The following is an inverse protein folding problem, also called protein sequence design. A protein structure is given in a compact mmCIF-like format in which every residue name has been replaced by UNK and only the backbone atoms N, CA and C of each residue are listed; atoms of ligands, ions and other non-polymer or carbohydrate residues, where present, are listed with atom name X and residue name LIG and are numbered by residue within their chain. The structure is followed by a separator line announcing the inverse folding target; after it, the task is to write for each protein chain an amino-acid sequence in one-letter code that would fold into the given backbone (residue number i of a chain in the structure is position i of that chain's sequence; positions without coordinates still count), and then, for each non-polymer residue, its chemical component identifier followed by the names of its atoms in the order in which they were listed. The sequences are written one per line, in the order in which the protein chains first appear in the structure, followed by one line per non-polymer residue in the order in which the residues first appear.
data_IF_995017225930
#
_entry.id   IF_995017225930
#
_cell.length_a   1.000
_cell.length_b   1.000
_cell.length_c   1.000
_cell.angle_alpha   90.00
_cell.angle_beta   90.00
_cell.angle_gamma   90.00
#
_symmetry.space_group_name_H-M   'P 1'
#
loop_
_entity.id
_entity.type
_entity.pdbx_description
1 polymer ?
#
# COMPACT_ATOMS: atom_id res chain seq x y z
N UNK A 1 -8.83 35.07 0.67
CA UNK A 1 -9.82 33.94 -0.27
C UNK A 1 -11.00 34.76 0.69
N UNK A 2 -12.00 35.05 -0.22
CA UNK A 2 -13.19 35.35 0.77
C UNK A 2 -14.43 33.99 1.43
N UNK A 3 -14.87 33.93 2.76
CA UNK A 3 -15.04 33.07 2.78
C UNK A 3 -16.39 32.06 2.00
N UNK A 4 -17.06 32.78 1.24
CA UNK A 4 -17.88 32.06 0.08
C UNK A 4 -17.46 31.47 -1.04
N UNK A 5 -16.15 32.06 -1.28
CA UNK A 5 -15.30 31.28 -2.04
C UNK A 5 -14.52 29.60 -1.38
N UNK A 6 -14.15 29.73 -0.07
CA UNK A 6 -13.64 28.32 0.46
C UNK A 6 -14.85 27.87 0.45
N UNK A 7 -16.49 28.24 0.61
CA UNK A 7 -17.31 26.91 0.75
C UNK A 7 -17.68 26.46 -0.63
N UNK A 8 -18.10 27.41 -1.73
CA UNK A 8 -18.13 27.07 -2.98
C UNK A 8 -16.90 26.01 -3.45
N UNK A 9 -15.86 25.92 -3.37
CA UNK A 9 -14.66 25.46 -3.30
C UNK A 9 -15.27 23.87 -2.71
N UNK A 10 -15.16 23.92 -1.48
CA UNK A 10 -15.39 22.61 -0.64
C UNK A 10 -16.42 21.95 -1.06
N UNK A 11 -17.78 22.47 -1.38
CA UNK A 11 -18.97 22.25 -2.17
C UNK A 11 -18.82 21.41 -3.61
N UNK A 12 -17.69 22.18 -4.03
CA UNK A 12 -17.70 21.63 -5.31
C UNK A 12 -16.81 20.09 -5.06
N UNK A 13 -16.61 19.75 -4.04
CA UNK A 13 -15.48 18.71 -4.24
C UNK A 13 -16.38 17.79 -3.09
N UNK A 14 -17.36 18.10 -2.50
CA UNK A 14 -17.71 17.18 -1.31
C UNK A 14 -19.15 16.57 -2.31
N UNK A 15 -19.92 17.30 -3.45
CA UNK A 15 -20.94 16.63 -3.82
C UNK A 15 -20.46 15.80 -4.55
N UNK A 16 -19.61 16.09 -5.45
CA UNK A 16 -19.44 14.35 -6.03
C UNK A 16 -19.08 13.22 -5.44
N UNK A 17 -18.10 13.42 -4.24
CA UNK A 17 -18.05 12.40 -3.58
C UNK A 17 -19.41 11.97 -2.85
N UNK A 18 -20.19 12.85 -2.00
CA UNK A 18 -21.69 12.46 -1.76
C UNK A 18 -22.52 11.57 -2.32
N UNK A 19 -22.73 11.75 -4.04
CA UNK A 19 -23.50 11.55 -4.94
C UNK A 19 -22.95 10.16 -5.37
N UNK A 20 -21.92 9.94 -5.29
CA UNK A 20 -21.25 8.94 -5.55
C UNK A 20 -21.37 7.83 -4.08
N UNK A 21 -20.91 7.92 -3.27
CA UNK A 21 -20.58 7.21 -2.09
C UNK A 21 -21.63 6.81 -1.51
N UNK A 22 -22.55 8.12 -0.78
CA UNK A 22 -23.76 8.05 -0.29
C UNK A 22 -24.69 7.38 -0.27
N UNK A 23 -25.37 6.63 -1.76
CA UNK A 23 -26.14 5.42 -1.98
C UNK A 23 -25.39 3.86 -0.65
N UNK A 24 -24.50 4.11 -1.38
CA UNK A 24 -23.33 2.78 -0.98
C UNK A 24 -23.93 3.16 1.07
N UNK A 25 -23.13 3.89 1.84
CA UNK A 25 -23.39 4.17 2.69
C UNK A 25 -24.57 4.27 3.61
N UNK A 26 -25.72 4.54 2.78
CA UNK A 26 -26.94 4.80 3.04
C UNK A 26 -27.62 2.91 3.27
N UNK A 27 -27.26 2.38 1.95
CA UNK A 27 -27.36 1.13 2.39
C UNK A 27 -26.63 -0.04 2.97
N UNK A 28 -25.39 0.56 3.40
CA UNK A 28 -24.95 -0.11 4.59
C UNK A 28 -25.26 0.26 6.01
N UNK A 29 -25.81 1.13 6.30
CA UNK A 29 -26.45 1.72 7.30
C UNK A 29 -27.68 1.04 7.55
N UNK A 30 -28.65 1.08 6.19
CA UNK A 30 -30.26 0.65 7.05
C UNK A 30 -30.23 -0.77 6.61
N UNK A 31 -28.97 -1.49 6.13
CA UNK A 31 -28.91 -2.80 5.95
C UNK A 31 -28.12 -3.69 7.23
N UNK A 32 -27.34 -3.25 7.64
CA UNK A 32 -25.73 -3.52 8.37
C UNK A 32 -25.16 -2.64 9.45
N UNK A 33 -25.97 -1.58 9.68
CA UNK A 33 -25.74 -0.57 10.62
C UNK A 33 -24.16 -0.31 10.69
N UNK A 34 -24.07 0.21 9.50
CA UNK A 34 -22.36 0.23 9.25
C UNK A 34 -22.24 1.41 8.37
N UNK A 35 -21.52 2.44 9.06
CA UNK A 35 -20.66 3.39 8.01
C UNK A 35 -19.82 3.06 6.78
N UNK A 36 -19.45 1.68 7.45
CA UNK A 36 -18.31 1.78 6.43
C UNK A 36 -18.09 1.21 5.02
N UNK A 37 -17.81 1.63 3.89
CA UNK A 37 -17.60 1.03 2.61
C UNK A 37 -17.92 0.03 1.99
N UNK A 38 -17.14 -0.89 2.76
CA UNK A 38 -16.92 -1.99 2.56
C UNK A 38 -16.56 -2.91 3.48
N UNK A 39 -17.04 -3.83 3.33
CA UNK A 39 -16.86 -5.06 5.01
C UNK A 39 -15.72 -6.02 4.99
N UNK A 40 -14.42 -6.21 3.85
CA UNK A 40 -13.38 -6.51 3.84
C UNK A 40 -12.41 -6.35 4.42
N UNK A 41 -12.38 -5.09 5.44
CA UNK A 41 -11.13 -4.80 6.45
C UNK A 41 -10.75 -5.34 6.96
N UNK A 42 -11.89 -6.07 7.74
CA UNK A 42 -11.04 -7.52 9.03
C UNK A 42 -10.59 -8.37 8.25
N UNK A 43 -11.09 -9.14 7.45
CA UNK A 43 -10.99 -10.40 6.72
C UNK A 43 -9.34 -9.92 6.17
N UNK A 44 -9.15 -8.89 5.03
CA UNK A 44 -8.26 -8.18 4.80
C UNK A 44 -6.70 -8.59 5.62
N UNK A 45 -6.91 -7.50 7.33
CA UNK A 45 -5.84 -7.46 8.02
C UNK A 45 -5.38 -8.80 8.87
N UNK A 46 -6.98 -9.70 9.20
CA UNK A 46 -6.16 -11.05 9.68
C UNK A 46 -5.30 -12.13 8.83
N UNK A 47 -6.09 -11.53 7.30
CA UNK A 47 -5.42 -12.96 6.58
C UNK A 47 -4.17 -12.48 5.84
N UNK A 48 -4.40 -10.97 5.46
CA UNK A 48 -3.09 -10.51 5.12
C UNK A 48 -1.89 -10.00 5.65
N UNK A 49 -2.63 -8.40 6.50
CA UNK A 49 -1.55 -7.97 7.04
C UNK A 49 -1.04 -8.29 7.97
N UNK A 50 -1.74 -9.57 8.95
CA UNK A 50 -0.90 -10.27 10.04
C UNK A 50 0.39 -10.85 9.40
N UNK A 51 -0.25 -11.88 8.81
CA UNK A 51 0.60 -13.01 8.08
C UNK A 51 2.44 -11.89 7.79
N UNK A 52 1.75 -10.95 7.09
CA UNK A 52 2.97 -10.02 6.29
C UNK A 52 3.66 -9.52 7.71
N UNK A 53 2.94 -9.10 8.89
CA UNK A 53 3.81 -8.74 9.91
C UNK A 53 4.38 -10.34 10.27
N UNK A 54 4.07 -11.05 10.47
CA UNK A 54 4.66 -12.17 10.80
C UNK A 54 6.17 -12.45 10.70
N UNK A 55 5.91 -12.61 8.88
CA UNK A 55 7.16 -13.00 8.38
C UNK A 55 8.00 -11.25 7.99
N UNK A 56 7.67 -10.45 7.86
CA UNK A 56 8.71 -9.34 7.56
C UNK A 56 8.99 -8.51 8.55
N UNK A 57 8.57 -8.95 10.05
CA UNK A 57 9.38 -8.69 11.04
C UNK A 57 10.26 -9.78 11.82
N UNK A 58 10.10 -11.06 10.77
CA UNK A 58 11.47 -12.42 11.08
C UNK A 58 11.00 -13.24 12.04
N UNK A 59 9.50 -13.47 12.71
CA UNK A 59 8.81 -14.36 13.34
C UNK A 59 8.65 -15.20 12.69
N UNK A 60 8.82 -15.80 11.67
CA UNK A 60 8.64 -17.13 10.23
C UNK A 60 8.34 -16.97 8.93
N UNK A 61 8.11 -18.17 8.34
CA UNK A 61 6.99 -17.53 6.85
C UNK A 61 5.96 -17.15 6.93
N UNK A 62 5.45 -16.82 5.64
CA UNK A 62 4.22 -16.31 5.78
C UNK A 62 3.20 -17.08 6.12
N UNK A 63 3.26 -18.64 5.78
CA UNK A 63 2.43 -19.45 5.89
C UNK A 63 2.03 -19.87 7.43
N UNK A 64 2.92 -20.01 8.19
CA UNK A 64 2.96 -20.26 9.46
C UNK A 64 2.66 -18.83 10.17
N UNK A 65 2.30 -17.69 9.62
CA UNK A 65 1.61 -16.41 10.29
C UNK A 65 0.08 -16.68 9.62
N UNK A 66 -0.11 -16.79 8.70
CA UNK A 66 -1.68 -17.84 7.72
C UNK A 66 -2.01 -18.38 9.13
N UNK A 67 -1.52 -19.48 9.56
CA UNK A 67 -1.81 -20.53 10.49
C UNK A 67 -2.19 -19.70 11.47
N UNK A 68 -1.02 -18.93 12.24
CA UNK A 68 -1.30 -17.96 13.77
C UNK A 68 -2.88 -17.08 13.37
N UNK A 69 -2.64 -16.46 12.56
CA UNK A 69 -4.38 -15.90 12.43
C UNK A 69 -5.22 -16.30 12.78
N UNK A 70 -5.15 -17.91 11.86
CA UNK A 70 -6.50 -18.35 11.97
C UNK A 70 -6.81 -19.27 13.24
N UNK A 71 -5.84 -19.62 13.49
CA UNK A 71 -5.91 -20.10 15.31
C UNK A 71 -5.95 -19.33 16.10
N UNK A 72 -5.65 -18.43 16.21
CA UNK A 72 -6.44 -17.04 16.89
C UNK A 72 -7.45 -16.97 16.97
N UNK A 73 -8.12 -16.58 15.76
CA UNK A 73 -9.64 -15.90 14.85
C UNK A 73 -10.12 -17.13 15.84
N UNK A 74 -10.01 -18.30 15.47
CA UNK A 74 -10.71 -19.86 15.86
C UNK A 74 -10.86 -19.39 17.48
N UNK A 75 -9.74 -19.51 17.90
CA UNK A 75 -9.68 -19.27 19.57
C UNK A 75 -10.61 -17.75 20.26
N UNK A 76 -10.30 -16.98 19.36
CA UNK A 76 -11.39 -15.73 20.07
C UNK A 76 -12.65 -16.34 19.83
N UNK A 77 -12.90 -16.51 18.78
CA UNK A 77 -14.39 -16.79 18.76
C UNK A 77 -15.17 -17.85 19.50
N UNK A 78 -13.84 -18.96 19.94
CA UNK A 78 -14.52 -19.64 21.22
C UNK A 78 -14.45 -19.02 22.18
N UNK A 79 -13.43 -18.25 23.21
CA UNK A 79 -13.22 -17.53 24.07
C UNK A 79 -14.93 -16.52 24.24
N UNK A 80 -15.13 -16.19 22.98
CA UNK A 80 -16.16 -14.98 23.15
C UNK A 80 -17.83 -15.47 22.75
N UNK A 81 -17.68 -16.45 22.62
CA UNK A 81 -18.76 -17.66 21.88
C UNK A 81 -19.46 -16.78 20.67
N UNK A 82 -18.56 -16.39 20.24
CA UNK A 82 -18.78 -15.77 18.36
C UNK A 82 -19.25 -16.76 17.30
N UNK A 83 -20.27 -16.45 16.55
CA UNK A 83 -20.59 -17.16 15.53
C UNK A 83 -20.50 -16.27 14.49
N UNK A 84 -19.57 -16.56 13.05
CA UNK A 84 -19.91 -15.61 12.19
C UNK A 84 -21.51 -16.20 11.49
N UNK A 85 -21.73 -14.54 11.02
CA UNK A 85 -23.24 -14.34 11.12
C UNK A 85 -23.03 -14.21 9.20
N UNK A 86 -24.22 -15.31 8.49
CA UNK A 86 -24.50 -15.37 7.21
C UNK A 86 -24.74 -13.98 6.44
N UNK A 87 -25.93 -13.57 7.02
CA UNK A 87 -26.82 -11.98 6.34
C UNK A 87 -25.94 -10.84 6.83
N UNK A 88 -24.83 -10.76 7.84
CA UNK A 88 -24.63 -9.78 8.55
C UNK A 88 -22.55 -9.78 7.79
N UNK A 89 -21.87 -9.35 6.83
CA UNK A 89 -21.03 -9.08 6.15
C UNK A 89 -19.66 -7.94 7.14
N UNK A 90 -20.76 -7.16 7.31
CA UNK A 90 -20.14 -6.28 8.05
C UNK A 90 -19.61 -6.18 9.91
N UNK A 91 -20.45 -7.28 10.41
CA UNK A 91 -20.74 -7.71 11.70
C UNK A 91 -19.36 -8.86 11.55
N UNK A 92 -19.16 -9.57 10.52
CA UNK A 92 -18.15 -10.40 10.49
C UNK A 92 -16.90 -9.40 10.44
N UNK A 93 -16.55 -8.84 9.69
CA UNK A 93 -15.35 -7.91 9.40
C UNK A 93 -15.12 -7.00 10.97
N UNK A 94 -15.70 -6.77 11.67
CA UNK A 94 -15.31 -5.87 12.67
C UNK A 94 -15.37 -6.88 13.95
N UNK A 95 -15.69 -8.16 13.69
CA UNK A 95 -15.29 -8.79 14.62
C UNK A 95 -13.94 -9.60 14.42
N UNK A 96 -13.43 -9.77 13.32
CA UNK A 96 -11.90 -10.38 12.16
C UNK A 96 -11.33 -9.12 12.46
N UNK A 97 -11.39 -7.67 12.43
CA UNK A 97 -10.81 -6.77 12.83
C UNK A 97 -10.51 -6.46 14.16
N UNK A 98 -10.96 -7.16 15.16
CA UNK A 98 -10.97 -6.77 16.24
C UNK A 98 -9.53 -8.09 16.75
N UNK A 99 -9.95 -9.36 16.24
CA UNK A 99 -9.15 -10.50 16.40
C UNK A 99 -7.72 -10.15 15.57
N UNK A 100 -7.83 -9.19 14.77
CA UNK A 100 -6.17 -9.26 14.06
C UNK A 100 -5.79 -8.18 14.86
N UNK A 101 -6.16 -7.09 15.09
CA UNK A 101 -5.83 -5.87 15.85
C UNK A 101 -5.10 -6.45 17.45
N UNK A 102 -6.11 -7.65 17.88
CA UNK A 102 -5.45 -8.12 19.31
C UNK A 102 -4.07 -9.01 18.95
N UNK A 103 -4.09 -10.02 17.70
CA UNK A 103 -2.31 -10.57 17.68
C UNK A 103 -1.70 -9.43 17.05
N UNK A 104 -2.22 -8.44 16.09
CA UNK A 104 -0.73 -7.40 16.15
C UNK A 104 -0.28 -6.62 16.98
N UNK A 105 -1.09 -6.29 18.30
CA UNK A 105 -0.66 -5.89 19.38
C UNK A 105 0.05 -6.78 19.94
N UNK A 106 -0.22 -8.02 20.18
CA UNK A 106 1.05 -9.25 20.77
C UNK A 106 1.81 -9.36 19.94
N UNK A 107 1.82 -8.93 18.43
CA UNK A 107 2.95 -9.34 17.65
C UNK A 107 4.01 -7.57 17.37
N UNK A 108 3.48 -6.66 18.53
CA UNK A 108 4.52 -5.81 18.94
C UNK A 108 4.32 -4.68 17.90
N UNK A 109 4.23 -3.05 18.10
CA UNK A 109 4.32 -2.06 17.31
C UNK A 109 5.67 -2.31 16.94
N UNK A 110 7.28 -2.75 17.47
CA UNK A 110 8.03 -2.55 16.33
C UNK A 110 8.51 -3.50 15.41
N UNK A 111 7.44 -4.47 15.57
CA UNK A 111 7.39 -5.27 14.33
C UNK A 111 6.21 -5.51 13.33
N UNK A 112 5.39 -4.44 13.48
CA UNK A 112 4.54 -3.96 12.76
C UNK A 112 5.20 -2.35 11.74
N UNK A 113 5.96 -1.63 12.46
CA UNK A 113 6.96 -0.36 11.94
C UNK A 113 7.65 -1.41 10.72
N UNK A 114 8.95 -2.30 11.29
CA UNK A 114 9.73 -2.95 10.62
C UNK A 114 8.83 -3.41 9.51
N UNK A 115 7.90 -4.11 9.40
CA UNK A 115 7.24 -5.21 8.35
C UNK A 115 6.50 -3.70 7.64
N UNK A 116 6.12 -2.83 7.98
CA UNK A 116 5.76 -1.80 7.08
C UNK A 116 7.12 -1.02 6.50
N UNK A 117 7.75 -0.79 6.92
CA UNK A 117 8.86 -0.49 6.39
C UNK A 117 9.33 -1.53 5.41
N UNK A 118 9.80 -2.55 5.44
CA UNK A 118 9.82 -3.47 4.28
C UNK A 118 9.02 -3.48 3.20
N UNK A 119 7.54 -4.20 3.65
CA UNK A 119 6.41 -3.60 2.57
C UNK A 119 6.79 -2.19 1.65
N UNK A 120 6.54 -1.37 1.76
CA UNK A 120 7.03 0.29 1.28
C UNK A 120 8.03 0.61 0.71
N UNK A 121 9.17 -0.02 1.30
CA UNK A 121 10.65 -0.40 0.36
C UNK A 121 10.75 -1.69 -1.00
N UNK A 122 10.12 -2.44 -1.24
CA UNK A 122 9.56 -3.77 -1.98
C UNK A 122 8.57 -3.33 -2.87
N UNK A 123 7.28 -2.52 -2.31
CA UNK A 123 6.62 -2.15 -3.77
C UNK A 123 7.16 -0.87 -4.13
N UNK A 124 8.29 -0.11 -3.20
CA UNK A 124 8.77 0.90 -3.96
C UNK A 124 9.74 0.38 -5.27
N UNK A 125 10.16 -0.57 -4.85
CA UNK A 125 11.16 -0.65 -5.99
C UNK A 125 10.93 -1.95 -6.69
N UNK A 126 9.61 -2.49 -6.25
CA UNK A 126 9.16 -3.47 -7.32
C UNK A 126 8.98 -3.20 -8.94
N UNK A 127 8.58 -3.79 -10.36
CA UNK A 127 8.87 -3.26 -11.10
C UNK A 127 7.31 -3.45 -11.79
N UNK A 128 6.90 -1.84 -12.37
CA UNK A 128 5.93 -1.53 -12.69
C UNK A 128 5.17 -2.46 -13.68
N UNK A 129 5.79 -2.95 -14.43
CA UNK A 129 6.27 -3.84 -15.91
C UNK A 129 5.08 -5.29 -15.07
N UNK A 130 5.46 -5.60 -14.02
CA UNK A 130 5.19 -7.01 -13.17
C UNK A 130 3.70 -7.10 -13.62
N UNK A 131 2.96 -5.80 -13.49
CA UNK A 131 1.43 -5.65 -13.52
C UNK A 131 0.93 -5.66 -14.36
N UNK A 132 1.52 -5.39 -15.85
CA UNK A 132 1.35 -5.92 -16.94
C UNK A 132 0.45 -6.85 -17.35
N UNK A 133 -0.89 -7.26 -17.73
CA UNK A 133 -1.30 -8.29 -18.39
C UNK A 133 -0.37 -9.35 -19.16
N UNK A 134 0.42 -8.80 -19.95
CA UNK A 134 1.15 -9.97 -20.69
C UNK A 134 1.94 -10.63 -20.01
N UNK A 135 2.69 -10.08 -19.07
CA UNK A 135 4.09 -10.12 -17.93
C UNK A 135 3.01 -10.90 -16.87
N UNK A 136 1.95 -10.64 -16.63
CA UNK A 136 1.02 -11.27 -15.15
C UNK A 136 0.61 -12.76 -15.70
N UNK A 137 0.43 -13.02 -17.02
CA UNK A 137 -0.41 -13.86 -17.93
C UNK A 137 1.03 -14.86 -18.19
N UNK A 138 2.17 -14.90 -17.67
CA UNK A 138 3.49 -15.59 -18.04
C UNK A 138 3.39 -16.55 -16.83
N UNK A 139 3.84 -18.07 -16.89
CA UNK A 139 4.05 -19.16 -15.60
C UNK A 139 5.05 -18.44 -15.24
N UNK A 140 4.75 -18.06 -13.69
CA UNK A 140 6.11 -17.61 -12.92
C UNK A 140 5.35 -18.09 -11.23
N UNK A 141 5.79 -18.18 -10.42
CA UNK A 141 6.05 -18.85 -9.15
C UNK A 141 4.57 -16.97 -8.48
N UNK A 142 3.87 -17.82 -7.48
CA UNK A 142 3.10 -16.64 -6.69
C UNK A 142 4.12 -16.02 -5.51
N UNK A 143 4.90 -14.58 -5.76
CA UNK A 143 6.01 -14.34 -4.68
C UNK A 143 5.27 -14.60 -3.52
N UNK A 144 4.05 -14.41 -3.21
CA UNK A 144 3.45 -15.00 -1.24
C UNK A 144 3.27 -16.48 -1.04
N UNK A 145 3.29 -17.39 -2.11
CA UNK A 145 3.42 -18.89 -1.94
C UNK A 145 4.61 -18.51 -2.19
N UNK A 146 6.04 -18.36 -2.57
CA UNK A 146 7.26 -19.14 -2.27
C UNK A 146 7.87 -19.10 -0.88
N UNK A 147 8.56 -20.53 -0.47
CA UNK A 147 9.38 -20.14 0.89
C UNK A 147 10.06 -19.37 1.26
N UNK A 148 10.08 -19.14 2.68
CA UNK A 148 11.14 -17.75 2.83
C UNK A 148 10.89 -17.19 4.33
N UNK A 149 11.70 -17.27 5.22
CA UNK A 149 11.13 -16.42 6.69
C UNK A 149 11.45 -14.85 6.81
N UNK A 150 11.95 -14.52 5.32
CA UNK A 150 12.13 -13.12 5.43
C UNK A 150 12.54 -12.68 3.65
N UNK A 151 12.23 -11.17 3.53
CA UNK A 151 12.19 -10.53 2.21
C UNK A 151 13.36 -11.21 1.14
N UNK A 152 14.71 -11.26 1.72
CA UNK A 152 15.79 -11.44 1.12
C UNK A 152 15.77 -12.68 0.40
N UNK A 153 14.99 -13.93 1.70
CA UNK A 153 15.13 -15.49 1.21
C UNK A 153 14.14 -15.21 0.38
N UNK A 154 13.11 -14.82 0.41
CA UNK A 154 11.72 -15.46 0.05
C UNK A 154 12.09 -14.90 -1.69
N UNK A 155 13.12 -13.44 -1.97
CA UNK A 155 13.49 -13.41 -2.89
C UNK A 155 13.87 -13.96 -3.82
N UNK A 156 15.30 -14.56 -3.16
CA UNK A 156 16.48 -15.78 -3.45
C UNK A 156 15.42 -16.75 -4.24
N UNK A 157 14.19 -16.98 -3.51
CA UNK A 157 13.71 -18.71 -3.83
C UNK A 157 12.65 -18.25 -5.04
N UNK A 158 12.12 -17.10 -5.21
CA UNK A 158 11.51 -16.56 -5.66
C UNK A 158 12.49 -16.30 -7.29
N UNK A 159 13.32 -16.24 -7.25
CA UNK A 159 14.49 -16.22 -8.49
C UNK A 159 14.52 -17.84 -9.08
N UNK A 160 15.03 -18.69 -7.99
CA UNK A 160 15.27 -20.00 -8.05
C UNK A 160 14.40 -20.36 -8.79
N UNK A 161 13.44 -20.66 -7.94
CA UNK A 161 12.10 -21.21 -8.51
C UNK A 161 11.19 -21.11 -9.71
N UNK A 162 11.71 -20.00 -10.38
CA UNK A 162 11.30 -19.50 -11.51
C UNK A 162 11.42 -19.88 -12.90
N UNK A 163 10.86 -20.92 -13.83
CA UNK A 163 11.20 -21.40 -14.31
C UNK A 163 11.70 -20.44 -15.91
N UNK A 164 10.75 -19.43 -16.20
CA UNK A 164 10.64 -18.39 -17.53
C UNK A 164 12.13 -17.74 -17.63
N UNK A 165 12.50 -17.75 -18.26
CA UNK A 165 13.81 -17.10 -18.53
C UNK A 165 13.62 -15.38 -19.19
N UNK A 166 12.35 -15.82 -19.95
CA UNK A 166 11.85 -14.14 -20.45
C UNK A 166 11.57 -13.47 -19.27
N UNK A 167 10.37 -14.02 -18.89
CA UNK A 167 9.94 -13.41 -17.42
C UNK A 167 11.21 -12.84 -16.51
N UNK A 168 12.16 -13.40 -16.25
CA UNK A 168 12.98 -13.00 -15.45
C UNK A 168 13.75 -11.91 -16.17
N UNK A 169 13.94 -12.12 -17.28
CA UNK A 169 14.81 -10.74 -18.10
C UNK A 169 13.69 -9.84 -17.88
N UNK A 170 12.07 -10.00 -18.30
CA UNK A 170 11.43 -8.81 -17.73
C UNK A 170 11.65 -8.29 -16.55
N UNK A 171 11.03 -8.88 -15.88
CA UNK A 171 11.24 -8.40 -13.90
C UNK A 171 12.84 -7.54 -13.72
N UNK A 172 14.07 -8.21 -14.56
CA UNK A 172 15.06 -7.41 -13.95
C UNK A 172 15.37 -6.30 -14.33
N UNK A 173 14.95 -6.44 -16.08
CA UNK A 173 15.25 -4.76 -16.71
C UNK A 173 14.27 -4.00 -15.81
N UNK A 174 12.77 -4.82 -15.76
CA UNK A 174 11.63 -3.70 -15.09
C UNK A 174 12.76 -2.73 -13.53
N UNK A 175 13.12 -3.63 -13.02
CA UNK A 175 13.42 -3.84 -11.48
C UNK A 175 14.25 -2.71 -11.65
N UNK A 176 15.46 -2.60 -12.33
CA UNK A 176 16.53 -1.89 -12.46
C UNK A 176 15.72 -0.66 -13.11
N UNK A 177 14.82 -0.61 -14.02
CA UNK A 177 14.68 0.95 -14.81
C UNK A 177 13.69 1.40 -13.59
N UNK A 178 12.80 1.13 -12.80
CA UNK A 178 12.15 1.02 -11.73
C UNK A 178 13.08 1.71 -10.55
N UNK A 179 13.93 1.51 -10.11
CA UNK A 179 14.75 1.83 -9.39
C UNK A 179 15.71 2.41 -9.76
N UNK A 180 15.54 3.18 -10.33
CA UNK A 180 16.56 4.10 -11.23
C UNK A 180 15.27 5.49 -11.21
N UNK A 181 14.45 5.14 -11.87
CA UNK A 181 13.17 5.82 -11.39
C UNK A 181 12.74 6.25 -10.19
N UNK A 182 12.92 5.39 -9.43
CA UNK A 182 12.92 5.67 -7.77
C UNK A 182 13.53 6.71 -7.18
N UNK A 183 15.46 6.40 -7.44
CA UNK A 183 16.50 7.21 -6.75
C UNK A 183 15.78 8.53 -7.33
N UNK A 184 15.89 8.38 -8.56
CA UNK A 184 15.68 10.07 -9.59
C UNK A 184 14.36 10.92 -8.76
N UNK A 185 13.39 9.90 -8.54
CA UNK A 185 11.79 10.84 -7.64
C UNK A 185 12.00 11.25 -6.41
N UNK A 186 13.34 10.35 -5.66
CA UNK A 186 13.20 10.55 -4.40
C UNK A 186 14.43 11.44 -4.15
N UNK A 187 15.41 12.09 -5.20
CA UNK A 187 16.16 13.24 -5.06
C UNK A 187 14.84 14.47 -5.40
N UNK A 188 14.15 14.15 -6.30
CA UNK A 188 13.17 15.00 -6.77
C UNK A 188 12.65 15.50 -5.66
N UNK A 189 12.13 14.65 -4.61
CA UNK A 189 11.12 14.81 -3.61
C UNK A 189 12.08 15.70 -2.35
N UNK A 190 13.45 15.31 -2.10
CA UNK A 190 14.15 15.62 -1.46
C UNK A 190 14.47 17.21 -1.74
N UNK A 191 14.61 17.50 -2.83
CA UNK A 191 15.04 18.93 -3.69
C UNK A 191 13.77 19.74 -3.60
N UNK A 192 12.48 19.39 -3.80
CA UNK A 192 11.07 20.03 -3.71
C UNK A 192 10.65 20.83 -2.19
N UNK A 193 10.90 19.68 -0.93
CA UNK A 193 10.92 19.89 0.33
C UNK A 193 11.93 20.79 0.60
N UNK A 194 13.81 20.93 0.13
CA UNK A 194 14.02 22.02 0.85
C UNK A 194 13.88 22.95 0.02
N UNK A 195 13.38 23.36 -1.50
CA UNK A 195 13.26 24.49 -2.05
C UNK A 195 11.93 25.03 -1.47
N UNK A 196 11.10 24.34 -0.94
CA UNK A 196 9.71 24.94 -0.59
C UNK A 196 9.97 25.90 0.59
N UNK A 197 10.72 25.62 1.35
CA UNK A 197 11.39 26.79 2.34
C UNK A 197 11.46 28.28 1.62
N UNK A 198 11.61 28.18 0.43
CA UNK A 198 11.53 30.06 -0.16
C UNK A 198 10.90 30.30 -1.31
N UNK A 199 9.80 29.33 -1.53
CA UNK A 199 8.83 29.31 -2.70
C UNK A 199 7.74 30.32 -2.21
N UNK A 200 6.71 30.59 -3.04
CA UNK A 200 5.48 31.28 -2.95
C UNK A 200 4.93 30.60 -2.08
N UNK A 201 3.45 30.78 -1.38
CA UNK A 201 2.77 30.39 -0.79
C UNK A 201 2.13 29.16 -1.99
N UNK A 202 1.22 29.55 -2.57
CA UNK A 202 0.80 28.49 -3.16
C UNK A 202 1.31 27.13 -4.11
N UNK A 203 2.79 27.29 -4.24
CA UNK A 203 3.67 26.93 -4.99
C UNK A 203 3.95 25.19 -3.35
N UNK A 204 4.34 26.31 -2.25
CA UNK A 204 4.35 25.13 -0.85
C UNK A 204 3.33 24.27 -0.73
N UNK A 205 1.63 24.57 -1.04
CA UNK A 205 0.68 24.17 -0.63
C UNK A 205 0.45 23.00 -1.61
N UNK A 206 0.93 22.84 -2.70
CA UNK A 206 0.50 22.11 -3.84
C UNK A 206 2.20 21.26 -3.99
N UNK A 207 2.90 21.24 -2.77
CA UNK A 207 4.54 20.91 -3.10
C UNK A 207 4.34 19.51 -1.36
N UNK A 208 3.50 19.91 -0.45
CA UNK A 208 3.06 19.54 0.72
C UNK A 208 2.01 18.71 0.66
N UNK A 209 0.77 18.83 -0.78
CA UNK A 209 0.02 18.13 -0.51
C UNK A 209 0.29 16.80 -1.41
N UNK A 210 1.51 17.02 -2.15
CA UNK A 210 2.28 15.83 -3.03
C UNK A 210 2.68 14.92 -1.68
N UNK A 211 4.25 15.42 -1.10
CA UNK A 211 4.52 15.30 -0.11
C UNK A 211 3.33 14.09 0.68
N UNK A 212 2.53 14.69 1.02
CA UNK A 212 1.46 14.11 2.08
C UNK A 212 1.25 13.38 1.33
N UNK A 213 0.12 13.08 0.11
CA UNK A 213 -0.41 12.07 -0.49
C UNK A 213 0.87 10.75 -1.00
N UNK A 214 2.09 11.26 -1.44
CA UNK A 214 2.96 10.06 -1.31
C UNK A 214 3.11 9.24 0.01
N UNK A 215 3.52 9.96 1.34
CA UNK A 215 3.45 9.44 2.42
C UNK A 215 1.83 8.55 2.74
N UNK A 216 0.75 9.13 2.39
CA UNK A 216 -0.30 8.42 2.90
C UNK A 216 -0.53 6.82 1.94
N UNK A 217 0.11 6.85 0.63
CA UNK A 217 -0.13 5.93 0.01
C UNK A 217 0.83 4.78 0.61
N UNK A 218 1.91 4.95 0.96
CA UNK A 218 3.04 4.38 1.48
C UNK A 218 2.25 3.80 3.00
N UNK A 219 1.77 4.37 3.58
CA UNK A 219 1.18 4.07 4.79
C UNK A 219 -0.24 3.46 4.38
N UNK A 220 -0.84 3.17 3.68
CA UNK A 220 -2.17 2.90 3.30
C UNK A 220 -2.13 1.37 2.92
N UNK A 221 -1.14 1.58 2.24
CA UNK A 221 -0.39 -0.18 1.62
C UNK A 221 0.23 -1.34 2.73
N UNK A 222 0.78 -0.41 3.53
CA UNK A 222 1.38 -1.40 4.61
C UNK A 222 2.06 -2.51 4.64
N UNK A 223 2.11 -3.70 5.24
CA UNK A 223 3.35 -4.67 4.93
C UNK A 223 2.94 -5.10 3.67
N UNK A 224 1.84 -5.14 3.10
CA UNK A 224 1.38 -5.94 2.27
C UNK A 224 2.01 -5.73 0.76
N UNK A 225 3.15 -6.86 0.12
CA UNK A 225 3.56 -6.81 -1.26
C UNK A 225 2.65 -6.70 -2.34
N UNK A 226 2.91 -6.15 -3.34
CA UNK A 226 2.30 -5.98 -4.63
C UNK A 226 2.28 -4.35 -5.43
N UNK A 227 2.85 -5.20 -6.57
CA UNK A 227 3.59 -4.01 -7.53
C UNK A 227 1.92 -3.57 -8.28
N UNK A 228 1.15 -3.78 -7.60
CA UNK A 228 -0.54 -2.85 -8.03
C UNK A 228 -0.27 -1.89 -6.52
N UNK A 229 0.35 -1.78 -5.65
CA UNK A 229 0.12 -0.49 -4.96
C UNK A 229 1.01 0.48 -4.96
N UNK A 230 2.31 0.26 -6.06
CA UNK A 230 3.03 1.11 -6.84
C UNK A 230 2.45 2.69 -7.37
N UNK A 231 1.27 2.03 -8.53
CA UNK A 231 0.20 2.41 -9.36
C UNK A 231 -0.08 4.08 -8.94
N UNK A 232 -0.75 3.94 -7.53
CA UNK A 232 -1.29 5.16 -7.36
C UNK A 232 -0.34 6.15 -6.80
N UNK A 233 0.82 5.75 -6.14
CA UNK A 233 2.37 6.46 -6.52
C UNK A 233 2.63 7.33 -7.53
N UNK A 234 3.20 5.96 -8.57
CA UNK A 234 3.70 6.97 -9.63
C UNK A 234 3.69 8.14 -10.89
N UNK A 235 2.30 8.23 -10.74
CA UNK A 235 1.75 10.04 -11.27
C UNK A 235 2.59 10.85 -10.38
N UNK A 236 2.91 10.77 -9.22
CA UNK A 236 3.03 11.87 -7.84
C UNK A 236 5.15 11.46 -7.85
N UNK A 237 5.51 10.87 -8.08
CA UNK A 237 6.87 10.19 -8.27
C UNK A 237 7.20 10.76 -9.93
N UNK A 238 6.70 10.82 -10.96
CA UNK A 238 6.63 11.35 -12.16
C UNK A 238 6.63 12.77 -11.94
N UNK A 239 6.13 13.41 -11.44
CA UNK A 239 5.93 14.74 -11.09
C UNK A 239 7.79 15.29 -10.60
N UNK A 240 7.81 14.31 -9.15
CA UNK A 240 9.73 14.64 -8.61
C UNK A 240 10.38 14.11 -9.76
N UNK A 241 10.20 13.14 -10.41
CA UNK A 241 11.51 12.91 -11.21
C UNK A 241 11.46 14.19 -12.72
N UNK A 242 10.43 14.26 -13.18
CA UNK A 242 10.24 15.60 -13.95
C UNK A 242 10.92 16.54 -13.58
N UNK A 243 10.88 16.90 -11.98
CA UNK A 243 11.63 18.22 -11.40
C UNK A 243 12.55 17.84 -11.49
N UNK A 244 13.69 17.04 -11.27
CA UNK A 244 15.10 16.94 -11.30
C UNK A 244 15.35 17.43 -12.46
N UNK A 245 15.06 15.83 -13.83
CA UNK A 245 15.20 16.37 -14.82
C UNK A 245 15.54 17.95 -15.96
N UNK A 246 14.38 18.45 -15.62
CA UNK A 246 14.28 19.70 -15.85
C UNK A 246 15.10 20.74 -15.20
N UNK A 247 15.48 20.50 -13.65
CA UNK A 247 16.27 21.78 -13.14
C UNK A 247 18.18 21.26 -13.80
N UNK A 248 18.38 19.91 -14.36
CA UNK A 248 19.76 19.06 -14.51
C UNK A 248 19.73 19.99 -16.20
N UNK A 249 18.98 20.33 -16.85
CA UNK A 249 18.86 20.07 -18.04
C UNK A 249 18.71 22.22 -18.24
N UNK A 250 18.22 22.74 -17.30
CA UNK A 250 18.79 24.30 -17.36
C UNK A 250 19.87 24.47 -16.69
N UNK A 251 20.27 23.85 -15.93
CA UNK A 251 21.93 24.21 -15.24
C UNK A 251 22.78 23.70 -16.58
N UNK A 252 22.08 23.12 -17.93
CA UNK A 252 23.17 22.61 -18.70
C UNK A 252 23.34 23.60 -20.35
N UNK A 253 22.00 24.16 -20.25
CA UNK A 253 21.54 25.24 -21.12
C UNK A 253 21.83 26.99 -20.89
N UNK A 254 22.84 26.96 -19.35
CA UNK A 254 23.10 27.82 -18.60
C UNK A 254 24.27 28.42 -18.26
N UNK A 255 25.41 26.96 -18.52
CA UNK A 255 26.46 27.38 -19.13
C UNK A 255 26.94 27.02 -19.94
#
# INVERSE_FOLDING_TARGET
MKLKQILYTVLIYLIPVVIALGPIHHRNYDKYNSFLLVSQGGKHTLNWVVPSVYQYSGQGSYREGQLLAKDYFEDSMRRDNFKMVTNDPFKNSSYQMQAAKGLLTELGLLNMLQSWTVGAIINLISPSVAFAPIVREMDHPSFYATPGKGAIEKLLNYIANTEGLLYLVIIAFGTIISFIFTVVSLIGLFRIFKSSTHRNNNTNIVSLFSVSLFFYFLAITGPIIGVKYRLPIEPIMTLYFVYVVNNLLKNKIYK
#
